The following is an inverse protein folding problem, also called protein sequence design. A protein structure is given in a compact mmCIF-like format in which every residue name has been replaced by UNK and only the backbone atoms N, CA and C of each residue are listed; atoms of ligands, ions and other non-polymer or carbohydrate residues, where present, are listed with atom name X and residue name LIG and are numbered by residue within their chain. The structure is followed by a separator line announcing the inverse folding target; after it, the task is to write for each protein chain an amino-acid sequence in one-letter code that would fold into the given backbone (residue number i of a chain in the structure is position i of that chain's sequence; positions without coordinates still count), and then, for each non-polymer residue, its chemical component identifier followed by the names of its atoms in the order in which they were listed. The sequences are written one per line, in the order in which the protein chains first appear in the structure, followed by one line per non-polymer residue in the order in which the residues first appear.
data_IF_211875921738
#
_entry.id   IF_211875921738
#
_cell.length_a   1.000
_cell.length_b   1.000
_cell.length_c   1.000
_cell.angle_alpha   90.00
_cell.angle_beta   90.00
_cell.angle_gamma   90.00
#
_symmetry.space_group_name_H-M   'P 1'
#
loop_
_entity.id
_entity.type
_entity.pdbx_description
1 polymer ?
#
# COMPACT_ATOMS: atom_id res chain seq x y z
N UNK A 1 22.67 -21.69 -10.78
CA UNK A 1 21.08 -20.91 -10.37
C UNK A 1 21.49 -19.92 -9.22
N UNK A 2 21.00 -18.87 -9.69
CA UNK A 2 21.40 -17.45 -8.37
C UNK A 2 20.26 -17.92 -7.01
N UNK A 3 21.02 -17.68 -5.96
CA UNK A 3 20.82 -18.09 -4.78
C UNK A 3 20.02 -16.76 -4.11
N UNK A 4 19.09 -16.09 -3.68
CA UNK A 4 18.86 -14.80 -3.03
C UNK A 4 19.16 -15.15 -1.62
N UNK A 5 19.71 -14.51 -1.26
CA UNK A 5 19.91 -13.99 0.03
C UNK A 5 19.27 -13.58 1.25
N UNK A 6 18.26 -13.38 2.03
CA UNK A 6 17.37 -12.42 2.71
C UNK A 6 18.41 -11.56 3.67
N UNK A 7 18.51 -10.49 3.67
CA UNK A 7 19.08 -10.35 4.73
C UNK A 7 17.87 -9.54 6.14
N UNK A 8 18.90 -10.11 7.54
CA UNK A 8 17.58 -10.41 8.38
C UNK A 8 17.83 -8.82 9.79
N UNK A 9 18.29 -8.08 8.90
CA UNK A 9 18.49 -6.59 9.75
C UNK A 9 17.59 -5.44 8.88
N UNK A 10 17.96 -5.26 7.82
CA UNK A 10 17.22 -4.59 6.84
C UNK A 10 17.39 -4.63 5.64
N UNK A 11 16.34 -4.07 4.87
CA UNK A 11 16.42 -4.29 3.33
C UNK A 11 16.01 -5.31 3.10
N UNK A 12 14.87 -5.62 4.00
CA UNK A 12 13.97 -6.91 3.77
C UNK A 12 12.50 -6.41 4.06
N UNK A 13 11.54 -7.13 3.66
CA UNK A 13 10.28 -6.92 4.00
C UNK A 13 9.46 -8.70 4.11
N UNK A 14 9.14 -8.99 5.32
CA UNK A 14 8.61 -10.35 5.65
C UNK A 14 6.80 -9.98 5.78
N UNK A 15 6.10 -10.47 3.90
CA UNK A 15 4.42 -10.25 4.36
C UNK A 15 4.02 -11.38 4.15
N UNK A 16 2.59 -11.66 4.53
CA UNK A 16 1.78 -12.23 3.37
C UNK A 16 1.76 -12.57 2.13
N UNK A 17 1.43 -13.57 1.68
CA UNK A 17 1.55 -13.75 0.18
C UNK A 17 -0.22 -13.99 -0.34
N UNK A 18 -0.90 -13.42 0.50
CA UNK A 18 -2.69 -13.35 0.27
C UNK A 18 -2.71 -12.20 -1.02
N UNK A 19 -2.44 -11.18 -0.98
CA UNK A 19 -2.26 -10.39 -1.86
C UNK A 19 -1.37 -10.33 -3.21
N UNK A 20 -0.50 -11.01 -3.03
CA UNK A 20 0.26 -11.37 -4.08
C UNK A 20 -0.28 -12.94 -5.01
N UNK A 21 -1.26 -13.39 -4.30
CA UNK A 21 -1.62 -14.89 -5.06
C UNK A 21 -3.61 -14.67 -5.44
N UNK A 22 -3.68 -12.99 -5.02
CA UNK A 22 -5.02 -12.84 -5.20
C UNK A 22 -5.46 -12.37 -6.93
N UNK A 23 -5.84 -13.00 -7.52
CA UNK A 23 -5.99 -13.36 -9.33
C UNK A 23 -7.44 -11.97 -9.23
N UNK A 24 -7.31 -11.68 -8.10
CA UNK A 24 -8.22 -10.27 -8.63
C UNK A 24 -7.94 -9.11 -8.60
N UNK A 25 -6.32 -9.27 -8.30
CA UNK A 25 -5.62 -7.48 -7.70
C UNK A 25 -4.97 -7.66 -9.35
N UNK A 26 -4.69 -6.27 -10.09
CA UNK A 26 -3.79 -5.52 -10.88
C UNK A 26 -1.89 -6.37 -10.34
N UNK A 27 -1.48 -6.44 -11.02
CA UNK A 27 0.32 -6.39 -10.77
C UNK A 27 0.64 -5.27 -10.16
N UNK A 28 0.09 -4.05 -10.81
CA UNK A 28 0.31 -2.87 -10.15
C UNK A 28 -0.51 -2.63 -8.59
N UNK A 29 -1.30 -3.45 -8.18
CA UNK A 29 -2.35 -3.20 -6.96
C UNK A 29 -0.98 -4.04 -6.15
N UNK A 30 -0.67 -5.44 -6.75
CA UNK A 30 0.07 -6.04 -5.62
C UNK A 30 1.23 -5.16 -5.37
N UNK A 31 1.63 -4.87 -6.37
CA UNK A 31 3.14 -4.31 -5.84
C UNK A 31 2.82 -2.82 -4.89
N UNK A 32 1.71 -1.93 -5.43
CA UNK A 32 1.83 -0.92 -4.28
C UNK A 32 1.63 -1.73 -3.25
N UNK A 33 0.48 -2.45 -2.62
CA UNK A 33 0.58 -3.07 -1.61
C UNK A 33 1.95 -3.29 -0.83
N UNK A 34 2.74 -4.20 -1.64
CA UNK A 34 3.46 -4.63 -0.77
C UNK A 34 4.75 -3.77 -0.79
N UNK A 35 5.21 -2.53 -1.33
CA UNK A 35 5.84 -1.37 -1.85
C UNK A 35 4.80 -0.56 0.18
N UNK A 36 3.96 -0.40 0.01
CA UNK A 36 3.47 -0.11 1.47
C UNK A 36 3.65 -0.82 2.49
N UNK A 37 3.37 -1.88 2.28
CA UNK A 37 4.24 -2.67 3.87
C UNK A 37 5.31 -2.45 3.97
N UNK A 38 6.19 -2.55 2.94
CA UNK A 38 7.81 -2.18 3.23
C UNK A 38 8.25 -0.66 4.26
N UNK A 39 7.10 0.07 3.81
CA UNK A 39 7.76 1.65 4.01
C UNK A 39 7.44 2.05 5.67
N UNK A 40 8.05 2.52 6.63
CA UNK A 40 7.98 2.90 7.96
C UNK A 40 6.60 3.34 8.65
N UNK A 41 6.28 2.85 9.63
CA UNK A 41 4.66 2.99 9.96
C UNK A 41 4.65 3.98 10.18
N UNK A 42 5.59 5.42 10.13
CA UNK A 42 5.46 6.64 10.03
C UNK A 42 5.00 7.06 9.01
N UNK A 43 5.50 6.55 7.85
CA UNK A 43 5.11 7.20 6.36
C UNK A 43 3.79 7.82 6.59
N UNK A 44 3.89 8.59 5.68
CA UNK A 44 3.26 9.48 4.93
C UNK A 44 2.30 8.72 4.05
N UNK A 45 0.91 8.15 4.41
CA UNK A 45 0.22 7.33 3.20
C UNK A 45 -0.89 8.03 2.43
N UNK A 46 -0.21 8.89 1.80
CA UNK A 46 -1.44 9.88 1.17
C UNK A 46 -1.27 9.39 -0.51
N UNK A 47 -1.82 9.81 -1.62
CA UNK A 47 -1.73 9.43 -3.01
C UNK A 47 -0.41 10.49 -3.05
N UNK A 48 -0.37 11.43 -2.89
CA UNK A 48 0.52 12.32 -3.55
C UNK A 48 2.15 11.67 -2.79
N UNK A 49 1.86 10.83 -1.64
CA UNK A 49 2.77 10.78 -1.22
C UNK A 49 3.62 9.31 -1.61
N UNK A 50 3.00 8.66 -1.62
CA UNK A 50 3.06 7.05 -2.62
C UNK A 50 3.78 7.62 -4.14
N UNK A 51 2.90 8.58 -5.19
CA UNK A 51 3.30 9.26 -6.07
C UNK A 51 5.01 9.75 -6.21
N UNK A 52 5.12 10.42 -5.31
CA UNK A 52 6.39 10.94 -5.58
C UNK A 52 7.71 9.64 -5.67
N UNK A 53 7.17 8.57 -4.67
CA UNK A 53 8.15 7.76 -4.30
C UNK A 53 8.00 6.49 -6.01
N UNK A 54 7.24 6.81 -6.40
CA UNK A 54 7.32 5.86 -7.60
C UNK A 54 7.04 6.71 -9.03
N UNK A 55 7.46 5.88 -10.32
CA UNK A 55 7.20 6.48 -11.74
C UNK A 55 5.63 6.79 -12.24
N UNK A 56 5.14 5.77 -11.67
CA UNK A 56 3.24 6.31 -12.20
C UNK A 56 2.83 7.49 -11.46
N UNK A 57 2.38 7.58 -12.43
CA UNK A 57 1.17 9.25 -12.28
C UNK A 57 0.52 8.57 -11.06
N UNK A 58 -0.06 9.99 -10.41
CA UNK A 58 -1.17 9.78 -9.15
C UNK A 58 -2.15 9.43 -9.91
N UNK A 59 -2.86 9.06 -10.87
CA UNK A 59 -3.75 8.53 -11.17
C UNK A 59 -3.78 6.81 -11.22
N UNK A 60 -2.61 6.68 -12.07
CA UNK A 60 -1.96 5.16 -11.40
C UNK A 60 -2.84 5.21 -10.10
N UNK A 61 -1.80 5.74 -9.54
CA UNK A 61 -1.80 5.59 -8.40
C UNK A 61 -3.34 5.14 -7.10
N UNK A 62 -4.10 6.36 -7.97
CA UNK A 62 -5.20 6.31 -7.63
C UNK A 62 -5.75 5.15 -8.07
N UNK A 63 -5.92 4.52 -9.13
CA UNK A 63 -6.74 3.09 -9.24
C UNK A 63 -6.14 2.12 -8.87
N UNK A 64 -4.75 2.29 -8.06
CA UNK A 64 -4.42 0.52 -7.58
C UNK A 64 -4.99 0.52 -6.28
N UNK A 65 -5.23 1.85 -5.35
CA UNK A 65 -5.41 2.39 -3.98
C UNK A 65 -7.31 1.32 -4.57
N UNK A 66 -7.40 2.02 -5.39
CA UNK A 66 -9.53 1.41 -5.08
C UNK A 66 -9.34 0.53 -5.67
N UNK A 67 -8.35 -0.77 -5.77
CA UNK A 67 -8.75 -1.87 -6.23
C UNK A 67 -8.09 -2.56 -5.03
N UNK A 68 -7.17 -2.36 -4.24
CA UNK A 68 -7.18 -2.63 -3.55
C UNK A 68 -8.46 -1.88 -2.19
N UNK A 69 -8.50 -1.55 -1.90
CA UNK A 69 -9.62 -0.83 -1.27
C UNK A 69 -11.35 -1.68 -1.51
N UNK A 70 -11.48 -1.75 -2.78
CA UNK A 70 -12.40 -3.08 -3.30
C UNK A 70 -12.15 -4.24 -2.96
N UNK A 71 -11.20 -4.37 -2.46
CA UNK A 71 -10.66 -5.75 -2.48
C UNK A 71 -10.76 -6.21 -0.74
N UNK A 72 -10.66 -4.72 -0.17
CA UNK A 72 -10.14 -5.22 1.63
C UNK A 72 -9.08 -4.92 1.98
N UNK A 73 -8.38 -4.88 1.34
CA UNK A 73 -6.81 -4.43 1.86
C UNK A 73 -6.83 -3.18 2.67
N UNK A 74 -6.59 -1.84 2.24
CA UNK A 74 -6.63 -0.68 2.66
C UNK A 74 -8.01 -0.27 2.84
N UNK A 75 -8.07 1.22 3.41
CA UNK A 75 -9.12 1.58 3.69
C UNK A 75 -8.70 3.45 3.34
N UNK A 76 -9.39 4.00 2.91
CA UNK A 76 -9.37 5.30 2.76
C UNK A 76 -9.65 6.34 3.51
N UNK A 77 -9.28 7.39 4.08
CA UNK A 77 -10.00 7.87 5.09
C UNK A 77 -9.42 9.34 4.30
N UNK A 78 -10.31 10.58 4.66
CA UNK A 78 -10.14 12.05 4.42
C UNK A 78 -10.58 13.06 5.24
N UNK A 79 -9.27 13.65 5.86
CA UNK A 79 -9.49 14.49 7.46
C UNK A 79 -10.31 15.77 6.57
N UNK A 80 -10.52 15.88 7.57
CA UNK A 80 -11.33 17.50 7.84
C UNK A 80 -10.75 18.34 8.69
N UNK A 81 -10.66 19.76 8.00
CA UNK A 81 -10.36 20.89 8.65
C UNK A 81 -11.23 21.04 9.76
N UNK A 82 -11.21 21.72 10.70
CA UNK A 82 -12.38 22.35 11.83
C UNK A 82 -13.62 22.74 11.02
N UNK A 83 -13.34 23.28 10.29
CA UNK A 83 -14.47 23.64 9.36
C UNK A 83 -15.33 22.79 8.70
N UNK A 84 -14.80 21.30 8.42
CA UNK A 84 -15.59 20.70 7.77
C UNK A 84 -14.98 20.88 6.37
N UNK A 85 -14.00 21.61 5.85
CA UNK A 85 -13.47 21.13 4.70
C UNK A 85 -12.57 19.96 4.22
N UNK A 86 -12.17 19.56 3.29
CA UNK A 86 -11.82 18.24 3.20
C UNK A 86 -10.40 19.20 3.27
N UNK A 87 -9.27 18.54 3.71
CA UNK A 87 -7.63 18.67 3.90
C UNK A 87 -7.32 18.52 2.73
N UNK A 88 -7.60 17.92 1.55
CA UNK A 88 -6.98 17.82 0.43
C UNK A 88 -6.22 16.79 0.32
N UNK A 89 -5.74 15.81 1.21
CA UNK A 89 -5.04 14.79 1.31
C UNK A 89 -5.77 13.76 2.32
N UNK A 90 -5.67 12.57 0.79
CA UNK A 90 -6.37 11.21 1.09
C UNK A 90 -5.35 10.65 1.93
N UNK A 91 -6.00 9.53 2.72
CA UNK A 91 -4.83 8.84 3.92
C UNK A 91 -5.28 7.69 3.35
N UNK A 92 -4.26 6.67 3.33
CA UNK A 92 -4.29 5.47 3.03
C UNK A 92 -3.67 4.61 4.21
N UNK A 93 -4.67 3.55 4.62
CA UNK A 93 -4.71 2.48 5.78
C UNK A 93 -4.33 1.22 5.00
N UNK A 94 -3.85 -0.08 5.43
CA UNK A 94 -4.14 -1.03 4.85
C UNK A 94 -4.59 -2.08 5.96
N UNK A 95 -5.65 -2.58 5.60
CA UNK A 95 -6.05 -3.75 6.55
C UNK A 95 -5.25 -4.77 7.29
N UNK A 96 -4.44 -4.71 8.53
CA UNK A 96 -3.36 -5.20 8.92
C UNK A 96 -3.10 -6.86 8.59
N UNK A 97 -4.55 -7.00 9.17
CA UNK A 97 -4.72 -8.70 9.34
C UNK A 97 -4.64 -9.29 8.27
N UNK A 98 -5.78 -8.68 7.43
CA UNK A 98 -4.97 -9.59 5.81
C UNK A 98 -3.79 -8.98 4.97
N UNK A 99 -3.28 -8.16 5.08
CA UNK A 99 -2.28 -7.78 4.62
C UNK A 99 -0.99 -8.60 5.82
N UNK A 100 -0.86 -8.69 6.34
CA UNK A 100 0.32 -9.49 7.72
C UNK A 100 -0.57 -10.91 7.79
N UNK A 101 -1.21 -11.76 7.02
CA UNK A 101 -1.72 -12.95 7.26
C UNK A 101 -0.78 -14.02 6.87
N UNK A 102 -0.12 -14.84 7.94
CA UNK A 102 0.99 -15.54 7.52
C UNK A 102 0.34 -17.22 7.19
N UNK A 103 -0.79 -17.72 6.94
CA UNK A 103 -0.77 -18.68 6.93
C UNK A 103 -0.93 -18.73 5.22
#
# INVERSE_FOLDING_TARGET
MAVFRVEKNSGYTVMSNHHLRNRALSLKAKGLLSQMLSLPEDWDYTLQGLARINRESIDAIRQAIRELEQAGYIQRSRERDEKGRLRGADSVSYTHLLAHETR
#
